data_IF_449119353819
#
_entry.id   IF_449119353819
#
_cell.length_a   1.000
_cell.length_b   1.000
_cell.length_c   1.000
_cell.angle_alpha   90.00
_cell.angle_beta   90.00
_cell.angle_gamma   90.00
#
_symmetry.space_group_name_H-M   'P 1'
#
loop_
_entity.id
_entity.type
_entity.pdbx_description
1 polymer ?
#
# COMPACT_ATOMS: atom_id res chain seq x y z
N UNK A 1 -44.14 -4.44 -34.97
CA UNK A 1 -43.41 -5.58 -34.42
C UNK A 1 -41.69 -5.66 -34.68
N UNK A 2 -41.55 -5.92 -36.53
CA UNK A 2 -40.40 -5.55 -36.62
C UNK A 2 -39.32 -4.38 -36.05
N UNK A 3 -39.92 -2.98 -36.62
CA UNK A 3 -39.73 -1.44 -36.05
C UNK A 3 -39.78 -1.50 -34.76
N UNK A 4 -39.97 -1.99 -33.98
CA UNK A 4 -40.35 -1.49 -32.29
C UNK A 4 -38.98 -2.33 -31.99
N UNK A 5 -38.63 -3.20 -32.59
CA UNK A 5 -37.51 -4.74 -32.50
C UNK A 5 -36.15 -3.98 -32.29
N UNK A 6 -35.89 -3.08 -33.78
CA UNK A 6 -34.81 -2.66 -34.17
C UNK A 6 -34.72 -1.26 -33.41
N UNK A 7 -35.40 -0.82 -32.80
CA UNK A 7 -35.62 0.58 -31.41
C UNK A 7 -34.68 0.29 -30.71
N UNK A 8 -34.88 -0.98 -29.95
CA UNK A 8 -34.58 -1.49 -28.78
C UNK A 8 -33.24 -1.85 -28.58
N UNK A 9 -32.54 -2.94 -30.00
CA UNK A 9 -31.61 -3.25 -30.01
C UNK A 9 -30.70 -2.40 -30.14
N UNK A 10 -31.24 -0.81 -31.14
CA UNK A 10 -30.76 0.17 -31.24
C UNK A 10 -30.12 1.31 -29.81
N UNK A 11 -31.00 1.06 -28.91
CA UNK A 11 -30.65 1.59 -27.70
C UNK A 11 -29.88 0.40 -26.63
N UNK A 12 -29.76 -0.33 -27.07
CA UNK A 12 -28.49 -1.19 -26.44
C UNK A 12 -27.56 -0.63 -26.78
N UNK A 13 -27.01 -0.56 -27.68
CA UNK A 13 -25.93 0.05 -28.43
C UNK A 13 -25.16 0.97 -28.24
N UNK A 14 -26.25 1.93 -27.84
CA UNK A 14 -26.23 3.42 -27.34
C UNK A 14 -25.49 3.52 -25.85
N UNK A 15 -26.02 2.63 -24.95
CA UNK A 15 -25.59 3.09 -23.79
C UNK A 15 -24.50 1.78 -23.22
N UNK A 16 -23.83 1.58 -24.16
CA UNK A 16 -22.48 0.93 -24.15
C UNK A 16 -21.62 1.67 -24.29
N UNK A 17 -21.72 3.03 -24.98
CA UNK A 17 -20.45 3.77 -25.64
C UNK A 17 -20.02 4.68 -24.71
N UNK A 18 -20.72 4.70 -23.83
CA UNK A 18 -20.48 6.16 -22.36
C UNK A 18 -19.93 5.52 -21.06
N UNK A 19 -19.64 4.25 -21.31
CA UNK A 19 -18.88 3.64 -20.24
C UNK A 19 -17.65 2.98 -20.51
N UNK A 20 -17.20 3.32 -21.65
CA UNK A 20 -15.39 2.53 -21.91
C UNK A 20 -14.40 4.15 -21.26
N UNK A 21 -13.57 3.31 -20.18
CA UNK A 21 -12.99 4.41 -19.48
C UNK A 21 -11.92 5.15 -20.74
N UNK A 22 -11.77 6.14 -20.46
CA UNK A 22 -11.15 6.85 -21.50
C UNK A 22 -9.64 6.23 -20.63
N UNK A 23 -9.01 5.70 -22.02
CA UNK A 23 -8.22 4.83 -22.30
C UNK A 23 -6.83 5.66 -21.74
N UNK A 24 -6.96 6.89 -21.57
CA UNK A 24 -5.76 7.91 -21.22
C UNK A 24 -5.69 7.98 -19.33
N UNK A 25 -6.52 8.10 -19.07
CA UNK A 25 -7.21 7.91 -17.35
C UNK A 25 -6.36 6.50 -16.51
N UNK A 26 -6.88 5.54 -17.42
CA UNK A 26 -6.28 3.97 -16.75
C UNK A 26 -4.78 3.82 -16.99
N UNK A 27 -4.42 4.74 -18.78
CA UNK A 27 -2.98 4.68 -18.51
C UNK A 27 -2.27 5.31 -17.53
N UNK A 28 -2.68 6.77 -17.27
CA UNK A 28 -1.93 7.98 -16.32
C UNK A 28 -2.15 6.74 -14.45
N UNK A 29 -3.40 6.14 -14.20
CA UNK A 29 -3.53 5.57 -12.90
C UNK A 29 -2.45 4.17 -13.03
N UNK A 30 -2.53 3.67 -13.72
CA UNK A 30 -1.71 2.32 -14.04
C UNK A 30 -0.11 2.60 -14.15
N UNK A 31 0.26 4.15 -14.77
CA UNK A 31 1.72 4.74 -14.25
C UNK A 31 2.26 4.92 -12.97
N UNK A 32 1.18 5.20 -12.31
CA UNK A 32 0.96 5.77 -10.79
C UNK A 32 1.58 4.46 -10.17
N UNK A 33 0.57 3.73 -10.20
CA UNK A 33 0.84 2.32 -9.58
C UNK A 33 1.95 1.71 -10.18
N UNK A 34 2.26 1.32 -11.04
CA UNK A 34 3.52 0.90 -11.16
C UNK A 34 4.86 1.40 -11.09
N UNK A 35 5.06 3.00 -11.19
CA UNK A 35 5.93 3.48 -10.55
C UNK A 35 6.36 3.36 -9.05
N UNK A 36 5.04 3.11 -8.06
CA UNK A 36 5.28 2.64 -6.85
C UNK A 36 5.80 1.49 -6.15
N UNK A 37 5.67 0.29 -7.58
CA UNK A 37 5.94 -1.31 -7.52
C UNK A 37 8.00 -0.80 -7.53
N UNK A 38 7.86 0.02 -8.78
CA UNK A 38 9.36 -0.03 -9.29
C UNK A 38 10.41 1.11 -8.66
N UNK A 39 9.35 1.45 -7.61
CA UNK A 39 10.60 2.69 -6.80
C UNK A 39 10.42 1.91 -5.12
N UNK A 40 9.45 0.96 -4.89
CA UNK A 40 9.55 0.25 -3.61
C UNK A 40 10.44 -0.36 -3.59
N UNK A 41 11.11 -0.58 -2.41
CA UNK A 41 12.09 -1.62 -1.78
C UNK A 41 11.76 -1.92 0.06
N UNK A 42 12.09 -3.34 -0.21
CA UNK A 42 11.84 -3.87 1.23
C UNK A 42 13.54 -3.83 2.04
N UNK A 43 13.90 -2.38 2.02
CA UNK A 43 15.00 -2.49 2.88
C UNK A 43 15.23 -1.44 4.22
N UNK A 44 15.86 -1.14 4.69
CA UNK A 44 16.74 -0.35 5.38
C UNK A 44 17.75 0.58 5.01
N UNK A 45 17.76 1.79 5.53
CA UNK A 45 18.90 2.32 5.32
C UNK A 45 19.82 2.96 6.54
N UNK A 46 21.13 2.88 6.99
CA UNK A 46 21.49 3.43 8.15
C UNK A 46 22.22 4.41 7.41
N UNK A 47 21.31 6.05 8.22
CA UNK A 47 21.53 7.59 7.53
C UNK A 47 22.88 7.83 7.64
N UNK A 48 23.74 7.29 8.18
CA UNK A 48 25.23 7.66 8.72
C UNK A 48 26.30 7.37 7.66
N UNK A 49 26.34 6.41 7.31
CA UNK A 49 26.90 5.67 6.30
C UNK A 49 26.63 5.18 5.03
N UNK A 50 25.31 5.77 5.36
CA UNK A 50 24.49 4.98 3.73
C UNK A 50 24.04 3.84 3.30
N UNK A 51 24.57 2.49 4.01
CA UNK A 51 24.63 1.53 4.08
C UNK A 51 23.33 1.00 4.13
N UNK A 52 22.72 -0.22 2.98
CA UNK A 52 21.75 -0.60 2.76
C UNK A 52 21.87 -2.01 3.47
N UNK A 53 20.86 -1.95 4.79
CA UNK A 53 20.57 -2.97 5.33
C UNK A 53 19.17 -3.88 5.06
N UNK A 54 19.42 -5.48 4.28
CA UNK A 54 18.28 -6.40 3.59
C UNK A 54 17.69 -6.60 5.34
N UNK A 55 17.46 -6.38 6.60
CA UNK A 55 16.74 -6.85 7.13
C UNK A 55 17.63 -6.51 8.89
N UNK A 56 17.31 -5.70 9.98
CA UNK A 56 17.55 -5.24 11.15
C UNK A 56 17.34 -6.34 12.22
N UNK A 57 18.79 -6.42 12.66
CA UNK A 57 18.52 -7.15 13.85
C UNK A 57 19.31 -6.76 15.32
N UNK A 58 19.44 -7.29 16.40
CA UNK A 58 20.57 -6.62 17.41
C UNK A 58 22.37 -6.21 17.03
N UNK A 59 22.24 -6.81 16.25
CA UNK A 59 24.00 -6.34 15.99
C UNK A 59 24.17 -5.20 15.15
N UNK A 60 22.96 -4.94 13.92
CA UNK A 60 22.87 -4.29 12.71
C UNK A 60 22.24 -2.88 13.02
N UNK A 61 21.21 -2.94 14.40
CA UNK A 61 20.53 -1.88 15.17
C UNK A 61 21.63 -0.72 15.22
N UNK A 62 20.98 0.73 14.80
CA UNK A 62 21.33 1.84 15.44
C UNK A 62 19.95 3.13 15.03
N UNK A 63 19.83 3.95 16.30
CA UNK A 63 19.50 5.11 16.25
C UNK A 63 19.28 6.02 14.07
N UNK A 64 20.30 5.52 14.20
CA UNK A 64 20.45 6.45 12.55
C UNK A 64 19.78 5.04 11.42
N UNK A 65 19.27 3.96 11.63
CA UNK A 65 18.77 3.27 10.87
C UNK A 65 17.03 3.55 10.54
N UNK A 66 16.90 3.38 9.14
CA UNK A 66 15.74 3.97 8.68
C UNK A 66 15.30 3.31 7.91
N UNK A 67 13.78 2.71 8.02
CA UNK A 67 12.64 2.33 6.32
C UNK A 67 13.31 3.52 4.91
N UNK A 68 14.19 2.33 4.11
CA UNK A 68 14.68 2.61 2.65
C UNK A 68 13.14 3.78 2.44
N UNK A 69 12.21 2.73 1.81
CA UNK A 69 11.11 3.43 1.09
C UNK A 69 10.20 3.92 2.10
N UNK A 70 9.78 5.16 1.31
CA UNK A 70 8.55 5.67 2.08
C UNK A 70 7.05 4.95 1.92
N UNK A 71 7.02 4.02 0.54
CA UNK A 71 6.22 3.94 0.98
C UNK A 71 5.52 2.76 2.18
N UNK A 72 6.63 2.02 2.24
CA UNK A 72 6.34 0.88 3.35
C UNK A 72 6.67 1.53 5.45
N UNK A 73 6.54 2.78 5.17
CA UNK A 73 6.56 3.43 6.79
C UNK A 73 5.00 3.44 7.52
N UNK A 74 4.90 2.55 8.53
CA UNK A 74 3.65 2.93 9.03
C UNK A 74 3.13 4.76 9.32
N UNK A 75 2.41 4.95 8.03
CA UNK A 75 1.69 5.95 8.49
C UNK A 75 0.35 6.14 7.91
N UNK A 76 -0.72 6.57 8.19
CA UNK A 76 -1.96 6.56 6.96
C UNK A 76 -2.12 6.85 5.62
N UNK A 77 -1.39 7.28 5.11
CA UNK A 77 -1.27 7.50 3.42
C UNK A 77 -0.74 5.91 2.74
N UNK A 78 0.22 4.79 3.81
CA UNK A 78 0.11 4.57 3.32
C UNK A 78 -0.86 3.22 3.42
N UNK A 79 -1.59 3.10 4.35
CA UNK A 79 -2.84 2.85 4.56
C UNK A 79 -4.06 2.72 3.13
N UNK A 80 -4.34 4.17 3.15
CA UNK A 80 -4.84 4.75 1.88
C UNK A 80 -4.42 4.00 0.79
N UNK A 81 -2.73 3.93 0.43
CA UNK A 81 -2.60 3.35 -0.43
C UNK A 81 -2.91 2.38 -1.29
N UNK A 82 -2.41 1.31 0.19
CA UNK A 82 -2.44 -0.28 0.36
C UNK A 82 -4.20 -0.82 -0.10
N UNK A 83 -5.16 0.22 0.45
CA UNK A 83 -6.59 0.05 -0.04
C UNK A 83 -6.72 0.16 -1.78
N UNK A 84 -6.14 1.47 -2.07
CA UNK A 84 -6.02 1.70 -3.34
C UNK A 84 -5.39 0.55 -4.58
N UNK A 85 -4.17 0.19 -4.12
CA UNK A 85 -4.13 -1.34 -4.56
C UNK A 85 -4.28 -1.95 -4.45
N UNK A 86 -4.73 -2.54 -3.54
CA UNK A 86 -5.99 -3.92 -3.59
C UNK A 86 -7.13 -3.78 -4.63
N UNK A 87 -8.31 -2.19 -4.71
CA UNK A 87 -8.97 -2.26 -5.37
C UNK A 87 -8.28 -2.33 -6.59
N UNK A 88 -7.22 -1.32 -7.28
CA UNK A 88 -6.43 -1.69 -8.61
C UNK A 88 -5.99 -2.95 -8.86
N UNK A 89 -5.60 -4.01 -7.79
CA UNK A 89 -5.60 -5.02 -8.62
C UNK A 89 -6.86 -5.80 -8.87
N UNK A 90 -7.84 -5.55 -8.24
CA UNK A 90 -9.14 -6.19 -8.88
C UNK A 90 -10.04 -5.30 -10.20
N UNK A 91 -9.73 -4.44 -10.11
CA UNK A 91 -10.72 -3.51 -11.37
C UNK A 91 -9.80 -3.63 -12.57
N UNK A 92 -8.30 -3.57 -12.49
CA UNK A 92 -7.34 -3.78 -13.56
C UNK A 92 -6.82 -5.44 -13.82
N UNK A 93 -7.35 -5.92 -12.80
CA UNK A 93 -6.73 -7.78 -12.95
C UNK A 93 -5.45 -7.26 -13.10
N UNK A 94 -4.63 -7.03 -11.86
CA UNK A 94 -2.98 -6.98 -12.33
C UNK A 94 -2.85 -7.32 -10.86
N UNK A 95 -2.62 -8.84 -10.66
CA UNK A 95 -2.18 -9.21 -9.10
C UNK A 95 -1.26 -9.08 -8.60
N UNK A 96 -0.11 -8.11 -9.33
CA UNK A 96 1.04 -7.35 -8.74
C UNK A 96 0.61 -6.04 -7.51
N UNK A 97 -0.07 -5.68 -7.91
CA UNK A 97 -0.71 -4.50 -6.89
C UNK A 97 -1.26 -5.15 -5.47
N UNK A 98 -1.87 -6.01 -5.35
CA UNK A 98 -2.01 -6.64 -4.43
C UNK A 98 -0.80 -7.23 -3.63
N UNK A 99 -0.37 -7.75 -4.41
CA UNK A 99 0.87 -8.43 -3.75
C UNK A 99 1.44 -7.59 -3.01
N UNK A 100 1.74 -6.27 -3.58
CA UNK A 100 2.76 -5.21 -2.85
C UNK A 100 2.06 -5.09 -1.60
N UNK A 101 0.46 -4.16 -1.32
CA UNK A 101 0.22 -4.20 -0.09
C UNK A 101 0.45 -5.62 0.95
N UNK A 102 -0.21 -7.00 0.46
CA UNK A 102 0.46 -7.75 0.92
C UNK A 102 1.80 -7.37 1.77
N UNK A 103 2.84 -7.65 1.08
CA UNK A 103 4.64 -7.38 1.40
C UNK A 103 4.40 -5.84 2.47
N UNK A 104 3.75 -5.19 2.09
CA UNK A 104 3.80 -3.87 2.76
C UNK A 104 3.11 -3.99 4.53
N UNK A 105 2.67 -4.93 4.32
CA UNK A 105 2.51 -5.44 6.22
C UNK A 105 3.11 -6.56 6.63
N UNK A 106 3.61 -7.48 5.47
CA UNK A 106 4.30 -8.39 6.20
C UNK A 106 5.81 -7.64 6.39
N UNK A 107 6.44 -7.27 5.67
CA UNK A 107 7.46 -5.92 6.04
C UNK A 107 7.64 -5.29 7.41
N UNK A 108 6.26 -4.72 7.89
CA UNK A 108 6.06 -4.01 8.97
C UNK A 108 6.16 -5.05 10.08
N UNK A 109 5.18 -6.11 10.08
CA UNK A 109 4.88 -7.14 11.35
C UNK A 109 6.74 -8.11 11.61
N UNK A 110 7.45 -8.03 10.05
CA UNK A 110 8.45 -9.12 10.37
C UNK A 110 9.64 -8.25 11.23
N UNK A 111 9.44 -6.80 11.12
CA UNK A 111 10.19 -6.46 11.47
C UNK A 111 10.31 -5.25 12.55
N UNK A 112 9.02 -5.09 13.06
CA UNK A 112 8.10 -3.94 14.42
C UNK A 112 8.73 -4.18 15.53
N UNK A 113 9.13 -5.77 15.77
CA UNK A 113 9.64 -6.63 17.04
C UNK A 113 10.81 -5.62 17.70
N UNK A 114 11.81 -5.41 16.96
CA UNK A 114 13.28 -5.00 17.13
C UNK A 114 13.05 -3.46 17.48
N UNK A 115 11.98 -3.07 16.77
CA UNK A 115 11.82 -1.40 16.83
C UNK A 115 11.70 -1.22 18.07
N UNK A 116 10.36 -2.02 18.44
CA UNK A 116 9.20 -1.98 19.32
C UNK A 116 9.97 -2.07 20.98
N UNK A 117 11.31 -3.00 20.45
CA UNK A 117 12.08 -3.37 21.78
C UNK A 117 13.01 -1.98 22.24
N UNK A 118 13.62 -1.21 20.83
CA UNK A 118 14.64 0.06 20.99
C UNK A 118 13.95 1.35 21.19
N UNK A 119 12.53 1.21 21.35
CA UNK A 119 11.61 2.95 21.43
C UNK A 119 11.73 3.08 22.63
N UNK A 120 11.91 4.73 22.97
CA UNK A 120 12.17 4.93 24.16
C UNK A 120 11.01 6.02 24.24
N UNK A 121 9.89 6.20 25.06
CA UNK A 121 9.37 7.50 25.57
C UNK A 121 9.67 9.01 24.74
N UNK A 122 11.43 9.26 25.10
CA UNK A 122 11.87 10.38 24.44
C UNK A 122 12.11 10.62 22.85
N UNK A 123 11.70 9.46 22.08
CA UNK A 123 11.97 9.07 20.79
C UNK A 123 10.55 9.69 20.04
N UNK A 124 11.13 10.44 18.93
CA UNK A 124 9.53 10.77 18.25
C UNK A 124 9.30 10.03 17.74
N UNK A 125 8.16 9.87 17.74
CA UNK A 125 7.06 8.46 17.07
C UNK A 125 7.03 8.89 15.36
N UNK A 126 7.27 9.90 14.94
CA UNK A 126 6.99 10.42 13.75
C UNK A 126 7.93 10.24 13.04
N UNK A 127 9.08 9.93 13.37
CA UNK A 127 10.11 10.42 12.63
C UNK A 127 11.38 8.55 12.84
N UNK A 128 10.53 7.82 13.92
CA UNK A 128 11.41 6.48 14.30
C UNK A 128 10.25 5.21 13.17
N UNK A 129 11.11 4.57 12.76
CA UNK A 129 10.83 3.73 11.88
C UNK A 129 9.78 2.70 13.13
N UNK A 130 8.52 2.51 12.22
CA UNK A 130 7.10 2.03 13.07
C UNK A 130 6.66 2.85 14.40
N UNK A 131 7.12 4.28 14.50
CA UNK A 131 6.87 4.71 15.73
C UNK A 131 5.27 4.93 15.63
N UNK A 132 4.50 5.22 15.01
CA UNK A 132 3.15 5.37 15.14
C UNK A 132 2.32 3.63 15.10
N UNK A 133 2.46 2.81 15.26
CA UNK A 133 2.64 1.70 14.98
C UNK A 133 2.71 1.37 16.65
N UNK A 134 3.96 1.49 17.15
CA UNK A 134 4.08 1.20 18.48
C UNK A 134 3.91 2.12 19.26
N UNK A 135 3.59 3.41 19.17
CA UNK A 135 2.40 4.46 19.69
C UNK A 135 1.20 4.86 19.15
N UNK A 136 -0.11 4.15 19.37
CA UNK A 136 -0.75 4.34 19.03
C UNK A 136 -1.62 5.69 19.35
N UNK A 137 -1.87 6.45 19.31
CA UNK A 137 -2.16 8.02 20.33
C UNK A 137 -3.33 8.48 19.23
N UNK A 138 -3.24 8.57 17.99
CA UNK A 138 -3.95 9.85 16.98
C UNK A 138 -5.23 8.04 15.78
N UNK A 139 -5.95 8.52 15.09
CA UNK A 139 -6.39 8.33 14.25
C UNK A 139 -5.91 8.25 13.29
N UNK A 140 -4.80 8.74 12.55
CA UNK A 140 -3.76 9.01 11.66
C UNK A 140 -2.48 7.66 12.37
N UNK A 141 -2.70 6.96 13.06
CA UNK A 141 -1.00 6.06 13.40
C UNK A 141 -1.84 4.88 13.12
N UNK A 142 -3.60 4.60 13.18
CA UNK A 142 -4.19 3.15 12.94
C UNK A 142 -5.22 3.40 12.21
N UNK A 143 -6.14 4.22 11.95
CA UNK A 143 -7.40 4.09 10.88
C UNK A 143 -7.03 3.93 10.03
N UNK A 144 -6.21 4.61 8.92
CA UNK A 144 -6.06 3.66 7.21
C UNK A 144 -5.04 2.58 7.02
N UNK A 145 -4.25 2.55 8.11
CA UNK A 145 -3.27 1.55 8.03
C UNK A 145 -4.27 0.05 8.46
N UNK A 146 -4.97 0.51 9.82
CA UNK A 146 -6.14 -1.17 10.37
C UNK A 146 -7.22 -1.24 9.18
N UNK A 147 -7.89 -0.02 8.30
CA UNK A 147 -8.28 -0.32 7.16
C UNK A 147 -7.96 -1.17 5.86
N UNK A 148 -6.85 -1.16 5.60
CA UNK A 148 -6.22 -1.63 4.61
C UNK A 148 -5.83 -2.75 4.88
N UNK A 149 -5.12 -3.66 5.95
CA UNK A 149 -5.12 -4.70 6.99
C UNK A 149 -5.89 -5.36 6.44
N UNK A 150 -7.06 -4.77 7.07
CA UNK A 150 -8.57 -5.59 6.98
C UNK A 150 -8.78 -6.03 5.73
N UNK A 151 -8.65 -5.00 4.60
CA UNK A 151 -8.69 -5.83 3.05
C UNK A 151 -7.69 -6.34 2.76
N UNK A 152 -6.78 -6.94 3.21
CA UNK A 152 -5.53 -7.48 2.95
C UNK A 152 -5.94 -9.25 3.48
N UNK A 153 -6.29 -8.94 4.93
CA UNK A 153 -6.67 -10.43 5.50
C UNK A 153 -7.88 -10.89 4.81
N UNK A 154 -8.98 -10.02 4.34
CA UNK A 154 -9.83 -10.68 3.75
C UNK A 154 -9.72 -11.59 2.58
N UNK A 155 -8.57 -10.91 2.01
CA UNK A 155 -7.87 -11.29 0.49
C UNK A 155 -6.98 -12.84 0.52
N UNK A 156 -6.71 -12.66 2.01
CA UNK A 156 -5.33 -13.76 2.19
C UNK A 156 -6.32 -15.04 2.71
N UNK A 157 -7.30 -14.88 3.46
CA UNK A 157 -8.36 -15.69 3.97
C UNK A 157 -9.23 -15.75 3.51
N UNK A 158 -9.96 -16.81 2.86
CA UNK A 158 -11.17 -17.26 2.00
C UNK A 158 -11.89 -17.32 3.55
N UNK A 159 -13.30 -16.56 3.79
CA UNK A 159 -14.15 -16.82 4.47
C UNK A 159 -15.47 -17.48 4.08
#
# INVERSE_FOLDING_TARGET
MKTLLSVFISCLIVINVFAQPNSDDEKIIRSIADNILKNTSWDFINRNNGEILKSVNEESYSPAVQIRSPYNTWNYWNGVLNIAMIDFAEYFNEPSYKQFSIKNYEFAFDNVAIFQEKYTPEMNKWSYPFGQYIVTRELDDCGAMGGGLIEVYKDVIPI
#
